data_IF_789770153119
#
_entry.id   IF_789770153119
#
_cell.length_a   1.000
_cell.length_b   1.000
_cell.length_c   1.000
_cell.angle_alpha   90.00
_cell.angle_beta   90.00
_cell.angle_gamma   90.00
#
_symmetry.space_group_name_H-M   'P 1'
#
loop_
_entity.id
_entity.type
_entity.pdbx_description
1 polymer ?
#
# COMPACT_ATOMS: atom_id res chain seq x y z
N UNK A 1 -8.80 22.14 -24.24
CA UNK A 1 -9.08 20.68 -24.37
C UNK A 1 -6.88 20.43 -24.21
N UNK A 2 -6.12 21.57 -24.71
CA UNK A 2 -4.88 21.45 -24.94
C UNK A 2 -4.20 21.18 -23.44
N UNK A 3 -4.64 21.68 -22.21
CA UNK A 3 -4.24 21.94 -21.06
C UNK A 3 -4.21 20.34 -20.20
N UNK A 4 -5.08 19.85 -20.63
CA UNK A 4 -5.50 18.01 -20.02
C UNK A 4 -4.53 17.24 -20.57
N UNK A 5 -3.43 17.66 -21.93
CA UNK A 5 -2.85 16.69 -22.53
C UNK A 5 -1.11 16.78 -21.96
N UNK A 6 -1.01 17.86 -21.64
CA UNK A 6 0.43 18.26 -21.23
C UNK A 6 0.44 17.62 -19.92
N UNK A 7 -0.65 17.45 -18.96
CA UNK A 7 -0.36 16.58 -17.82
C UNK A 7 0.02 14.97 -17.73
N UNK A 8 -0.69 14.35 -19.00
CA UNK A 8 -0.73 13.03 -18.95
C UNK A 8 0.52 12.32 -19.23
N UNK A 9 1.33 13.06 -20.13
CA UNK A 9 2.31 12.56 -20.83
C UNK A 9 3.41 11.96 -19.41
N UNK A 10 3.79 12.76 -19.01
CA UNK A 10 5.23 12.43 -18.01
C UNK A 10 4.06 11.50 -16.96
N UNK A 11 3.10 11.08 -16.71
CA UNK A 11 2.58 10.65 -15.85
C UNK A 11 2.55 8.72 -16.67
N UNK A 12 1.96 8.84 -17.88
CA UNK A 12 2.13 7.78 -18.72
C UNK A 12 3.79 7.04 -19.12
N UNK A 13 4.38 8.05 -19.13
CA UNK A 13 5.72 7.79 -19.28
C UNK A 13 6.41 6.73 -17.79
N UNK A 14 6.31 7.56 -16.86
CA UNK A 14 6.87 7.29 -15.38
C UNK A 14 6.08 5.85 -15.17
N UNK A 15 4.71 5.61 -15.31
CA UNK A 15 3.86 4.48 -15.05
C UNK A 15 4.58 3.60 -15.99
N UNK A 16 4.69 3.53 -17.57
CA UNK A 16 5.20 3.03 -18.17
C UNK A 16 7.29 2.31 -17.82
N UNK A 17 7.80 3.07 -17.49
CA UNK A 17 8.80 3.11 -16.83
C UNK A 17 9.49 2.11 -16.04
N UNK A 18 8.52 2.48 -15.01
CA UNK A 18 7.89 1.53 -13.49
C UNK A 18 7.61 0.28 -14.04
N UNK A 19 6.95 -0.26 -15.15
CA UNK A 19 6.05 -1.58 -15.38
C UNK A 19 7.43 -2.31 -15.82
N UNK A 20 8.29 -1.58 -16.53
CA UNK A 20 9.12 -2.26 -17.64
C UNK A 20 10.45 -2.57 -16.14
N UNK A 21 10.88 -1.49 -15.24
CA UNK A 21 11.69 -1.72 -14.44
C UNK A 21 10.72 -2.86 -13.45
N UNK A 22 9.58 -2.89 -13.21
CA UNK A 22 9.14 -3.79 -12.32
C UNK A 22 9.59 -5.41 -12.93
N UNK A 23 9.12 -5.45 -14.42
CA UNK A 23 9.08 -6.65 -15.00
C UNK A 23 10.97 -7.04 -15.06
N UNK A 24 11.80 -6.62 -15.36
CA UNK A 24 12.84 -6.72 -15.46
C UNK A 24 13.65 -7.34 -13.60
N UNK A 25 12.71 -6.81 -12.61
CA UNK A 25 13.28 -7.30 -11.58
C UNK A 25 12.48 -8.61 -11.16
N UNK A 26 11.67 -8.77 -11.77
CA UNK A 26 10.57 -10.02 -11.80
C UNK A 26 11.06 -11.06 -12.26
N UNK A 27 11.74 -10.60 -13.66
CA UNK A 27 12.10 -12.07 -14.49
C UNK A 27 13.65 -12.09 -13.89
N UNK A 28 14.63 -11.16 -13.15
CA UNK A 28 16.29 -11.65 -13.11
C UNK A 28 16.18 -12.20 -11.67
N UNK A 29 15.08 -11.43 -10.52
CA UNK A 29 15.29 -11.97 -9.10
C UNK A 29 14.33 -12.48 -8.23
N UNK A 30 13.47 -12.58 -8.88
CA UNK A 30 12.00 -13.41 -8.15
C UNK A 30 12.45 -15.13 -8.74
N UNK A 31 12.29 -15.66 -7.48
CA UNK A 31 12.61 -17.15 -7.87
C UNK A 31 13.83 -17.39 -7.39
N UNK A 32 14.96 -16.38 -7.54
CA UNK A 32 16.38 -16.38 -7.39
C UNK A 32 16.41 -16.59 -5.57
N UNK A 33 16.09 -15.64 -4.96
CA UNK A 33 16.39 -15.70 -3.30
C UNK A 33 15.30 -16.15 -3.12
N UNK A 34 15.45 -16.89 -2.18
CA UNK A 34 15.15 -18.03 -1.41
C UNK A 34 15.11 -18.09 0.19
N UNK A 35 14.06 -18.21 1.10
CA UNK A 35 14.50 -17.64 2.34
C UNK A 35 13.88 -19.53 3.11
N UNK A 36 14.25 -20.23 3.44
CA UNK A 36 14.10 -21.61 3.90
C UNK A 36 13.82 -21.66 2.37
N UNK A 37 12.30 -22.99 2.58
CA UNK A 37 11.91 -23.20 1.25
C UNK A 37 10.87 -22.20 0.32
N UNK A 38 10.31 -21.54 1.23
CA UNK A 38 9.82 -20.10 0.37
C UNK A 38 10.96 -19.53 -0.80
N UNK A 39 10.24 -19.22 -2.17
CA UNK A 39 10.62 -18.92 -2.95
C UNK A 39 10.37 -16.95 -2.63
N UNK A 40 11.25 -16.17 -2.67
CA UNK A 40 10.71 -14.35 -2.37
C UNK A 40 10.66 -14.12 -3.77
N UNK A 41 9.65 -12.76 -3.49
CA UNK A 41 9.75 -12.12 -4.85
C UNK A 41 9.81 -10.58 -4.06
N UNK A 42 11.53 -10.14 -4.90
CA UNK A 42 12.23 -8.90 -4.43
C UNK A 42 10.83 -8.11 -5.08
N UNK A 43 10.53 -7.85 -6.52
CA UNK A 43 9.86 -7.57 -7.47
C UNK A 43 8.85 -6.78 -6.80
N UNK A 44 7.80 -7.30 -5.27
CA UNK A 44 7.03 -6.59 -4.46
C UNK A 44 7.61 -5.58 -3.52
N UNK A 45 8.56 -5.86 -3.69
CA UNK A 45 9.56 -5.05 -2.15
C UNK A 45 9.96 -3.27 -2.90
N UNK A 46 9.82 -3.47 -4.25
CA UNK A 46 9.46 -2.15 -4.88
C UNK A 46 8.38 -0.95 -5.00
N UNK A 47 6.96 -1.68 -4.27
CA UNK A 47 5.75 -1.47 -3.86
C UNK A 47 5.64 0.14 -3.00
N UNK A 48 6.86 -0.09 -2.21
CA UNK A 48 6.50 0.75 -1.09
C UNK A 48 7.98 2.38 -1.29
N UNK A 49 8.80 2.04 -1.41
CA UNK A 49 9.67 3.00 -1.81
C UNK A 49 9.07 3.54 -3.70
N UNK A 50 9.06 2.91 -4.42
CA UNK A 50 8.39 3.68 -5.30
C UNK A 50 7.07 4.19 -5.45
N UNK A 51 6.28 3.81 -4.31
CA UNK A 51 5.13 4.36 -4.16
C UNK A 51 5.34 5.82 -3.37
N UNK A 52 5.85 6.29 -2.71
CA UNK A 52 6.80 6.84 -1.42
C UNK A 52 7.00 8.01 -2.62
N UNK A 53 7.92 7.75 -3.73
CA UNK A 53 8.72 8.12 -4.47
C UNK A 53 7.62 9.20 -5.84
N UNK A 54 7.17 7.93 -6.61
CA UNK A 54 6.31 8.51 -7.35
C UNK A 54 4.99 8.70 -7.18
N UNK A 55 4.43 7.93 -6.17
CA UNK A 55 2.70 8.08 -5.88
C UNK A 55 2.17 7.12 -7.23
N UNK A 56 0.82 7.73 -7.14
CA UNK A 56 0.16 6.82 -8.34
C UNK A 56 0.36 6.18 -9.38
N UNK A 57 1.43 7.11 -10.45
CA UNK A 57 2.16 6.41 -11.73
C UNK A 57 2.89 4.90 -11.02
N UNK A 58 3.34 5.29 -9.77
CA UNK A 58 4.14 3.74 -9.86
C UNK A 58 3.10 2.83 -9.28
N UNK A 59 2.28 2.95 -8.57
CA UNK A 59 1.21 2.13 -8.12
C UNK A 59 0.55 1.20 -9.84
N UNK A 60 -0.03 2.58 -10.22
CA UNK A 60 -0.06 1.94 -11.79
C UNK A 60 0.27 0.85 -12.51
N UNK A 61 1.99 1.39 -12.47
CA UNK A 61 2.87 0.69 -13.49
C UNK A 61 3.56 -0.83 -12.90
N UNK A 62 3.07 -0.73 -11.48
CA UNK A 62 4.03 -1.98 -10.73
C UNK A 62 2.58 -2.89 -10.83
N UNK A 63 0.88 -2.17 -10.57
CA UNK A 63 0.46 -3.17 -10.75
C UNK A 63 -0.04 -3.66 -12.49
N UNK A 64 0.46 -3.23 -13.03
CA UNK A 64 0.45 -3.76 -14.97
C UNK A 64 1.35 -4.43 -14.59
N UNK A 65 2.45 -4.58 -14.50
CA UNK A 65 3.56 -4.96 -14.49
C UNK A 65 3.59 -6.54 -13.82
N UNK A 66 2.89 -6.41 -12.56
CA UNK A 66 1.89 -8.02 -12.26
C UNK A 66 0.94 -8.45 -12.91
N UNK A 67 0.19 -7.95 -13.23
CA UNK A 67 -0.58 -8.12 -14.56
C UNK A 67 -0.33 -9.05 -15.58
N UNK A 68 0.71 -8.51 -16.34
CA UNK A 68 1.32 -8.81 -17.29
C UNK A 68 2.54 -10.27 -16.96
N UNK A 69 3.07 -10.74 -16.01
CA UNK A 69 3.66 -11.84 -15.44
C UNK A 69 2.61 -12.65 -14.94
N UNK A 70 1.31 -12.14 -14.70
CA UNK A 70 0.34 -13.25 -13.64
C UNK A 70 -0.23 -13.79 -15.10
N UNK A 71 -0.76 -13.36 -16.14
CA UNK A 71 -1.48 -14.07 -16.93
C UNK A 71 -0.73 -14.80 -18.11
N UNK A 72 0.90 -14.35 -17.94
CA UNK A 72 1.81 -15.48 -18.53
C UNK A 72 2.55 -16.66 -17.71
N UNK A 73 2.08 -16.67 -16.17
CA UNK A 73 2.56 -17.65 -15.82
C UNK A 73 1.95 -18.71 -14.66
N UNK A 74 0.15 -17.81 -14.60
CA UNK A 74 -0.29 -18.11 -13.16
C UNK A 74 -1.79 -19.21 -13.42
N UNK A 75 -2.01 -19.01 -14.99
CA UNK A 75 -3.32 -19.88 -15.39
C UNK A 75 -4.07 -19.28 -14.61
N UNK A 76 -4.33 -18.65 -13.57
CA UNK A 76 -5.54 -18.13 -13.07
C UNK A 76 -6.23 -16.22 -12.90
N UNK A 77 -6.74 -16.16 -14.02
CA UNK A 77 -6.76 -14.68 -14.63
C UNK A 77 -7.16 -13.62 -13.17
N UNK A 78 -8.26 -14.24 -12.66
CA UNK A 78 -8.63 -13.55 -11.39
C UNK A 78 -7.79 -13.58 -9.88
N UNK A 79 -7.54 -14.65 -10.02
CA UNK A 79 -6.20 -14.39 -8.38
C UNK A 79 -4.77 -13.28 -9.19
N UNK A 80 -4.50 -13.59 -10.10
CA UNK A 80 -3.53 -12.07 -11.16
C UNK A 80 -4.31 -11.16 -10.51
N UNK A 81 -5.42 -10.39 -10.63
CA UNK A 81 -6.03 -9.71 -10.69
C UNK A 81 -6.25 -8.59 -9.23
N UNK A 82 -5.98 -10.20 -8.08
CA UNK A 82 -6.01 -9.95 -6.77
C UNK A 82 -4.44 -9.37 -6.40
N UNK A 83 -3.67 -10.13 -6.92
CA UNK A 83 -2.14 -9.89 -6.63
C UNK A 83 -1.81 -8.46 -7.32
N UNK A 84 -2.21 -9.11 -8.48
CA UNK A 84 -2.16 -6.78 -8.87
C UNK A 84 -2.27 -5.44 -8.15
N UNK A 85 -3.47 -5.84 -7.71
CA UNK A 85 -4.59 -4.96 -6.62
C UNK A 85 -3.80 -4.51 -5.93
N UNK A 86 -3.43 -6.15 -4.93
CA UNK A 86 -2.83 -5.73 -3.59
C UNK A 86 -1.34 -4.94 -3.51
N UNK A 87 -0.50 -5.05 -5.17
CA UNK A 87 0.59 -4.78 -4.76
C UNK A 87 0.21 -2.98 -5.43
N UNK A 88 -0.93 -2.57 -5.86
CA UNK A 88 -1.34 -1.39 -6.48
C UNK A 88 -1.76 -0.23 -4.91
N UNK A 89 -2.64 -1.13 -4.09
CA UNK A 89 -2.67 -0.97 -2.78
C UNK A 89 -1.72 -0.48 -2.22
N UNK A 90 -0.75 -1.63 -1.93
CA UNK A 90 0.58 -1.36 -1.41
C UNK A 90 1.08 0.16 -1.45
N UNK A 91 1.49 0.08 -3.00
CA UNK A 91 2.06 0.99 -3.34
C UNK A 91 1.22 2.47 -3.28
N UNK A 92 0.06 2.31 -2.96
CA UNK A 92 -0.61 3.77 -3.28
C UNK A 92 -1.14 3.83 -1.32
N UNK A 93 -0.97 2.94 -0.77
CA UNK A 93 -1.34 3.11 1.06
C UNK A 93 0.29 3.91 1.51
N UNK A 94 1.61 3.51 1.12
CA UNK A 94 2.87 3.61 1.47
C UNK A 94 2.71 5.26 0.98
N UNK A 95 2.45 5.63 -0.31
CA UNK A 95 2.34 7.30 -1.16
C UNK A 95 1.70 8.04 -0.20
N UNK A 96 0.08 7.74 0.46
CA UNK A 96 -0.80 8.38 0.99
C UNK A 96 -0.38 7.96 2.51
N UNK A 97 -0.27 7.16 3.26
CA UNK A 97 0.76 7.45 4.79
C UNK A 97 1.81 8.03 4.96
N UNK A 98 2.79 7.70 3.76
CA UNK A 98 4.23 8.97 3.39
C UNK A 98 3.75 10.56 3.75
N UNK A 99 2.76 10.72 2.58
CA UNK A 99 2.06 11.97 2.68
C UNK A 99 1.14 12.75 4.12
N UNK A 100 0.48 11.86 4.40
CA UNK A 100 0.10 12.31 6.11
C UNK A 100 0.73 12.04 7.44
N UNK A 101 2.11 12.07 7.28
CA UNK A 101 3.15 12.13 7.94
C UNK A 101 4.31 13.13 8.04
N UNK A 102 4.48 13.27 6.40
CA UNK A 102 5.63 14.26 5.86
C UNK A 102 5.26 15.25 5.07
N UNK A 103 5.60 16.54 5.26
CA UNK A 103 5.58 17.64 4.36
C UNK A 103 6.81 17.94 3.45
N UNK A 104 7.98 17.06 3.58
CA UNK A 104 8.59 17.07 2.85
C UNK A 104 9.57 15.94 2.34
N UNK A 105 9.97 15.36 1.53
CA UNK A 105 10.70 14.09 0.56
C UNK A 105 12.45 14.35 1.80
N UNK A 106 12.90 15.47 1.18
CA UNK A 106 14.29 15.71 1.42
C UNK A 106 14.92 15.60 3.07
N UNK A 107 14.00 16.13 3.82
CA UNK A 107 14.39 16.04 5.30
C UNK A 107 14.06 14.43 6.15
N UNK A 108 13.57 13.82 5.33
CA UNK A 108 12.80 12.85 6.38
C UNK A 108 13.59 10.83 6.11
N UNK A 109 14.16 11.13 5.20
CA UNK A 109 15.05 9.62 4.51
C UNK A 109 16.12 9.91 5.22
N UNK A 110 16.76 11.11 5.29
CA UNK A 110 18.00 11.06 5.70
C UNK A 110 18.42 10.75 7.35
N UNK A 111 17.00 10.88 7.96
CA UNK A 111 17.09 11.10 9.71
C UNK A 111 16.78 9.38 10.30
N UNK A 112 17.15 9.05 10.99
CA UNK A 112 16.51 8.02 11.57
C UNK A 112 14.99 8.13 12.00
N UNK A 113 13.76 9.59 12.16
CA UNK A 113 12.66 9.60 11.92
C UNK A 113 12.25 9.12 10.93
N UNK A 114 12.67 9.46 9.60
CA UNK A 114 12.38 9.03 8.39
C UNK A 114 12.49 7.17 8.11
N UNK A 115 13.44 6.55 8.71
CA UNK A 115 13.66 5.41 8.36
C UNK A 115 12.80 4.50 9.45
N UNK A 116 12.37 5.18 10.61
CA UNK A 116 11.43 4.34 11.53
C UNK A 116 10.04 4.39 10.91
N UNK A 117 9.55 5.87 9.94
CA UNK A 117 8.19 6.12 9.22
C UNK A 117 8.02 5.07 8.16
N UNK A 118 9.50 4.73 7.45
CA UNK A 118 9.45 3.68 6.70
C UNK A 118 8.88 2.50 7.17
N UNK A 119 9.65 2.00 7.97
CA UNK A 119 9.51 0.67 8.97
C UNK A 119 7.67 0.48 9.34
N UNK A 120 7.37 1.81 9.94
CA UNK A 120 6.00 1.48 9.98
C UNK A 120 5.10 1.28 9.05
N UNK A 121 5.33 1.71 7.68
CA UNK A 121 4.54 1.76 6.47
C UNK A 121 4.64 0.91 6.04
N UNK A 122 5.91 0.47 6.10
CA UNK A 122 6.19 -0.85 5.75
C UNK A 122 4.86 -1.98 6.39
N UNK A 123 5.38 -2.14 7.21
CA UNK A 123 4.61 -3.27 7.92
C UNK A 123 3.18 -3.14 7.95
N UNK A 124 2.47 -1.32 8.12
CA UNK A 124 1.31 -1.11 8.03
C UNK A 124 0.65 -1.71 6.58
N UNK A 125 1.19 -1.01 5.15
CA UNK A 125 1.14 -1.56 4.17
C UNK A 125 1.24 -2.86 3.90
N UNK A 126 1.92 -3.88 4.38
CA UNK A 126 1.88 -5.31 4.05
C UNK A 126 1.11 -6.14 4.72
N UNK A 127 0.84 -5.71 5.67
CA UNK A 127 -0.71 -6.44 6.55
C UNK A 127 -1.44 -6.31 5.80
N UNK A 128 -2.02 -4.88 5.31
CA UNK A 128 -2.92 -3.97 4.53
C UNK A 128 -2.76 -4.97 2.87
N UNK A 129 -2.20 -4.91 2.48
CA UNK A 129 -2.22 -5.78 1.22
C UNK A 129 -2.29 -7.08 1.55
N UNK A 130 -1.36 -7.31 1.89
CA UNK A 130 -2.02 -9.18 1.81
C UNK A 130 -3.14 -9.64 2.82
N UNK A 131 -3.76 -8.55 4.05
CA UNK A 131 -5.37 -9.14 4.05
C UNK A 131 -6.02 -8.64 2.91
N UNK A 132 -6.04 -7.60 2.18
CA UNK A 132 -6.54 -7.55 0.63
C UNK A 132 -6.16 -9.26 -0.40
N UNK A 133 -5.29 -9.35 -0.46
CA UNK A 133 -4.90 -10.32 -0.81
C UNK A 133 -5.42 -11.94 -0.24
N UNK A 134 -5.45 -11.98 0.69
CA UNK A 134 -5.98 -13.01 1.41
C UNK A 134 -7.44 -13.30 1.27
N UNK A 135 -8.30 -12.19 1.66
CA UNK A 135 -9.55 -11.71 0.98
C UNK A 135 -9.93 -12.14 -0.34
N UNK A 136 -9.67 -11.38 -1.12
CA UNK A 136 -9.61 -12.17 -2.23
C UNK A 136 -9.63 -13.36 -2.91
N UNK A 137 -8.30 -14.17 -2.24
CA UNK A 137 -8.36 -15.63 -2.47
C UNK A 137 -9.25 -16.69 -1.75
N UNK A 138 -9.97 -15.93 -0.67
CA UNK A 138 -11.25 -16.50 -0.08
C UNK A 138 -12.73 -16.33 -0.50
N UNK A 139 -12.52 -14.97 -1.27
CA UNK A 139 -13.62 -14.74 -2.47
C UNK A 139 -13.45 -15.61 -3.50
N UNK A 140 -12.55 -16.40 -3.74
CA UNK A 140 -12.35 -17.05 -5.09
C UNK A 140 -12.66 -18.34 -4.77
N UNK A 141 -12.47 -18.64 -3.30
CA UNK A 141 -12.68 -20.27 -2.84
C UNK A 141 -11.15 -20.75 -2.91
N UNK A 142 -10.16 -20.29 -3.26
CA UNK A 142 -8.82 -20.76 -3.72
C UNK A 142 -8.25 -21.31 -2.20
N UNK A 143 -7.01 -20.00 -1.56
CA UNK A 143 -6.69 -19.96 -0.52
C UNK A 143 -8.14 -19.73 1.11
N UNK A 144 -7.16 -19.79 1.98
CA UNK A 144 -7.95 -19.47 3.07
C UNK A 144 -7.66 -18.50 3.83
N UNK A 145 -7.91 -17.51 4.42
CA UNK A 145 -7.53 -16.04 4.80
C UNK A 145 -6.39 -16.16 5.79
N UNK A 146 -6.61 -17.31 6.99
CA UNK A 146 -5.49 -17.40 7.80
C UNK A 146 -4.43 -18.32 7.44
N UNK A 147 -4.32 -18.38 6.63
CA UNK A 147 -3.42 -18.85 5.72
C UNK A 147 -2.78 -17.83 5.04
N UNK A 148 -3.45 -17.30 3.76
CA UNK A 148 -2.56 -16.33 3.32
C UNK A 148 -2.17 -15.40 3.34
N UNK A 149 -2.88 -14.72 4.47
CA UNK A 149 -2.23 -13.76 5.32
C UNK A 149 -1.03 -13.58 5.76
N UNK A 150 -0.80 -14.67 6.79
CA UNK A 150 0.40 -14.44 7.35
C UNK A 150 1.98 -14.85 5.98
N UNK A 151 1.46 -15.55 5.29
CA UNK A 151 2.74 -15.93 4.82
C UNK A 151 2.81 -14.40 3.43
N UNK A 152 1.46 -14.25 2.74
CA UNK A 152 2.20 -12.57 2.01
C UNK A 152 2.17 -11.80 2.84
N UNK A 153 1.88 -11.50 3.85
CA UNK A 153 2.35 -10.28 4.89
C UNK A 153 4.02 -10.83 5.43
N UNK A 154 4.56 -11.56 4.90
CA UNK A 154 5.77 -11.92 5.59
C UNK A 154 6.53 -12.18 4.04
N UNK A 155 6.05 -12.29 3.11
CA UNK A 155 6.87 -12.36 2.06
C UNK A 155 6.74 -10.42 1.70
N UNK A 156 5.96 -9.38 1.79
CA UNK A 156 5.94 -8.26 0.98
C UNK A 156 6.71 -7.64 2.06
N UNK A 157 7.10 -7.77 3.79
CA UNK A 157 8.00 -7.57 4.03
C UNK A 157 9.66 -7.58 4.17
N UNK A 158 10.13 -9.01 3.92
CA UNK A 158 10.90 -9.84 3.49
C UNK A 158 11.27 -8.78 2.12
N UNK A 159 10.50 -9.07 1.29
CA UNK A 159 11.20 -8.31 0.03
C UNK A 159 11.00 -6.81 0.13
N UNK A 160 10.28 -6.20 0.40
CA UNK A 160 10.70 -5.03 0.84
C UNK A 160 12.09 -4.77 2.10
N UNK A 161 12.69 -5.47 2.63
CA UNK A 161 13.43 -5.31 3.26
C UNK A 161 15.50 -5.48 2.24
N UNK A 162 14.38 -6.65 1.70
CA UNK A 162 15.66 -7.43 0.55
C UNK A 162 15.89 -6.18 -0.69
N UNK A 163 14.76 -5.55 -1.43
CA UNK A 163 14.91 -4.95 -2.54
C UNK A 163 14.49 -3.47 -1.79
N UNK A 164 13.38 -3.36 -1.50
CA UNK A 164 12.75 -1.70 -1.14
C UNK A 164 13.44 -1.04 -0.37
N UNK A 165 14.03 -1.20 0.79
CA UNK A 165 15.12 -0.68 1.40
C UNK A 165 16.69 -0.21 0.72
N UNK A 166 17.17 -1.44 -0.16
CA UNK A 166 18.45 -0.26 -1.07
C UNK A 166 17.54 -0.06 -2.28
N UNK A 167 16.83 0.23 -2.63
CA UNK A 167 15.63 1.13 -3.70
C UNK A 167 15.79 2.68 -2.61
N UNK A 168 14.97 2.47 -1.61
CA UNK A 168 14.93 3.21 -0.71
C UNK A 168 16.20 4.54 -0.20
N UNK A 169 17.04 3.96 -0.41
CA UNK A 169 18.26 4.54 0.12
C UNK A 169 19.09 4.97 -0.94
N UNK A 170 19.15 4.51 -1.95
CA UNK A 170 19.63 4.66 -3.36
C UNK A 170 18.53 5.76 -3.74
N UNK A 171 17.31 5.82 -4.06
CA UNK A 171 16.37 6.68 -4.53
C UNK A 171 16.84 8.23 -3.94
N UNK A 172 16.71 8.47 -2.09
CA UNK A 172 16.65 9.62 -1.04
C UNK A 172 18.06 10.18 -1.75
N UNK A 173 19.27 9.37 -1.49
CA UNK A 173 20.62 9.92 -2.01
C UNK A 173 20.56 10.35 -3.22
N UNK A 174 20.03 10.13 -4.20
CA UNK A 174 19.88 10.83 -5.85
C UNK A 174 19.03 12.00 -5.66
N UNK A 175 18.24 12.24 -5.09
CA UNK A 175 17.13 13.37 -4.73
C UNK A 175 17.73 14.46 -3.60
N UNK A 176 18.74 13.69 -2.76
CA UNK A 176 19.54 14.41 -1.78
C UNK A 176 20.40 15.29 -3.13
N UNK A 177 21.07 15.12 -3.87
CA UNK A 177 22.24 15.00 -4.89
C UNK A 177 21.02 16.54 -5.78
N UNK A 178 20.28 16.09 -5.97
CA UNK A 178 19.03 17.19 -7.42
C UNK A 178 18.74 18.35 -6.23
N UNK A 179 18.80 19.34 -6.25
CA UNK A 179 18.67 20.71 -5.82
C UNK A 179 16.66 20.88 -5.98
N UNK A 180 16.57 20.21 -6.00
CA UNK A 180 14.71 20.28 -6.98
C UNK A 180 14.23 20.31 -5.79
N UNK A 181 14.23 21.28 -5.26
CA UNK A 181 13.01 22.12 -4.41
C UNK A 181 11.23 22.30 -3.95
N UNK A 182 11.01 21.74 -5.15
CA UNK A 182 9.94 22.09 -5.30
C UNK A 182 9.14 20.98 -5.26
N UNK A 183 8.53 20.43 -3.73
CA UNK A 183 7.78 19.53 -3.07
C UNK A 183 6.58 20.15 -2.70
N UNK A 184 5.69 19.81 -2.83
CA UNK A 184 4.41 19.99 -2.54
C UNK A 184 4.40 20.14 -0.90
N UNK A 185 3.88 21.77 -0.66
CA UNK A 185 3.54 21.77 0.69
C UNK A 185 2.31 20.76 1.40
N UNK A 186 2.78 20.84 2.77
CA UNK A 186 1.69 19.62 3.21
C UNK A 186 0.64 20.33 3.69
N UNK A 187 -0.27 19.66 3.05
CA UNK A 187 -1.99 20.07 3.73
C UNK A 187 -2.06 19.66 4.85
N UNK A 188 -3.11 21.00 5.72
CA UNK A 188 -3.13 20.47 6.59
C UNK A 188 -2.89 19.25 7.83
N UNK A 189 -2.43 19.55 9.14
CA UNK A 189 -2.23 18.21 9.88
C UNK A 189 -4.03 17.76 10.12
N UNK A 190 -3.63 15.90 9.39
CA UNK A 190 -4.78 15.70 9.74
C UNK A 190 -4.79 14.76 11.27
N UNK A 191 -6.69 14.99 11.54
CA UNK A 191 -6.76 14.33 12.86
C UNK A 191 -6.33 13.16 13.50
N UNK A 192 -5.51 13.19 15.13
CA UNK A 192 -4.75 11.89 15.52
C UNK A 192 -5.64 10.70 15.27
N UNK A 193 -6.80 10.70 15.25
CA UNK A 193 -7.67 9.94 15.14
C UNK A 193 -7.41 9.36 13.73
N UNK A 194 -7.78 9.58 12.58
CA UNK A 194 -7.31 9.43 11.42
C UNK A 194 -6.42 8.58 11.48
N UNK A 195 -5.13 9.11 11.93
CA UNK A 195 -3.97 8.74 11.41
C UNK A 195 -3.73 7.26 12.92
N UNK A 196 -4.37 7.28 13.83
CA UNK A 196 -4.50 5.78 14.40
C UNK A 196 -5.30 5.24 13.12
N UNK A 197 -6.60 5.46 13.03
CA UNK A 197 -7.79 4.49 12.52
C UNK A 197 -6.90 3.73 10.84
N UNK A 198 -6.03 4.44 10.66
CA UNK A 198 -5.06 4.08 8.96
C UNK A 198 -4.27 3.16 8.93
N UNK A 199 -3.67 3.32 10.63
CA UNK A 199 -2.90 2.48 11.08
C UNK A 199 -3.75 1.10 11.40
N UNK A 200 -4.60 1.02 12.52
CA UNK A 200 -5.15 -0.33 13.07
C UNK A 200 -5.89 -1.06 11.98
N UNK A 201 -6.91 -0.17 11.10
CA UNK A 201 -7.74 -1.34 10.17
C UNK A 201 -6.99 -2.46 9.64
N UNK A 202 -5.58 -2.14 9.17
CA UNK A 202 -5.07 -3.41 8.69
C UNK A 202 -5.09 -4.39 10.32
N UNK A 203 -4.40 -4.26 10.85
CA UNK A 203 -4.29 -5.04 12.43
C UNK A 203 -5.49 -5.71 12.44
N UNK A 204 -6.61 -4.90 12.33
CA UNK A 204 -7.96 -5.51 13.35
C UNK A 204 -8.28 -6.28 12.48
N UNK A 205 -8.38 -5.97 10.84
CA UNK A 205 -8.50 -7.33 9.70
C UNK A 205 -8.07 -8.23 9.88
N UNK A 206 -6.50 -7.82 9.29
CA UNK A 206 -5.66 -9.24 9.78
C UNK A 206 -6.29 -10.18 10.89
N UNK A 207 -5.92 -9.67 12.17
CA UNK A 207 -6.32 -10.14 13.00
C UNK A 207 -7.77 -11.27 13.55
N UNK A 208 -8.58 -10.39 12.87
CA UNK A 208 -10.03 -10.71 13.24
C UNK A 208 -10.73 -11.54 12.28
N UNK A 209 -9.43 -11.74 10.89
CA UNK A 209 -9.96 -12.26 9.52
C UNK A 209 -8.98 -13.78 10.34
N UNK A 210 -7.84 -13.84 10.61
CA UNK A 210 -7.41 -14.81 11.18
C UNK A 210 -7.91 -15.78 12.25
N UNK A 211 -8.17 -15.01 13.10
CA UNK A 211 -8.67 -15.63 14.58
C UNK A 211 -9.96 -16.30 14.04
N UNK A 212 -10.69 -15.74 13.35
CA UNK A 212 -12.30 -16.04 12.48
C UNK A 212 -11.80 -17.01 11.47
N UNK A 213 -11.19 -17.26 10.68
CA UNK A 213 -10.68 -18.12 10.11
C UNK A 213 -10.32 -19.65 10.65
N UNK A 214 -9.25 -19.80 11.61
CA UNK A 214 -9.10 -20.04 12.45
C UNK A 214 -10.26 -21.09 13.02
N UNK A 215 -10.72 -20.24 13.66
CA UNK A 215 -12.18 -21.00 14.89
C UNK A 215 -12.96 -21.55 13.77
N UNK A 216 -13.47 -20.50 12.86
CA UNK A 216 -14.65 -21.83 11.89
C UNK A 216 -13.66 -22.50 11.22
N UNK A 217 -12.64 -23.41 10.90
CA UNK A 217 -12.29 -24.37 10.08
C UNK A 217 -11.52 -25.45 11.51
N UNK A 218 -11.19 -24.93 13.03
CA UNK A 218 -11.53 -25.77 14.11
C UNK A 218 -12.68 -26.56 14.18
N UNK A 219 -14.34 -25.55 14.11
CA UNK A 219 -14.95 -25.91 14.41
C UNK A 219 -15.35 -27.00 13.31
N UNK A 220 -15.37 -26.86 12.17
CA UNK A 220 -15.88 -28.06 10.91
C UNK A 220 -14.90 -29.15 11.05
N UNK A 221 -14.08 -29.48 11.54
CA UNK A 221 -13.05 -30.30 11.63
C UNK A 221 -12.37 -31.04 12.70
N UNK A 222 -13.94 -30.98 13.99
CA UNK A 222 -13.58 -31.63 15.23
C UNK A 222 -13.85 -33.28 14.54
N UNK A 223 -12.94 -33.66 13.99
CA UNK A 223 -12.74 -35.25 14.12
C UNK A 223 -11.37 -35.38 14.45
N UNK A 224 -11.23 -35.27 16.40
CA UNK A 224 -9.82 -35.41 17.04
C UNK A 224 -8.62 -36.20 16.30
N UNK A 225 -8.68 -36.75 15.54
CA UNK A 225 -7.01 -37.64 14.89
C UNK A 225 -6.41 -36.88 13.96
N UNK A 226 -6.46 -35.68 13.32
CA UNK A 226 -6.03 -34.72 12.59
C UNK A 226 -5.07 -34.31 13.34
N UNK A 227 -4.88 -33.60 14.65
CA UNK A 227 -4.00 -32.89 15.36
C UNK A 227 -2.62 -33.68 15.05
N UNK A 228 -2.15 -34.53 14.58
CA UNK A 228 -0.85 -35.27 14.67
C UNK A 228 -0.63 -34.84 13.17
N UNK A 229 -1.22 -34.54 12.08
CA UNK A 229 -0.67 -33.87 11.04
C UNK A 229 -0.20 -32.34 10.59
N UNK A 230 -0.68 -31.73 11.96
CA UNK A 230 -0.64 -30.10 11.89
C UNK A 230 0.97 -29.80 11.61
N UNK A 231 1.59 -30.49 10.79
CA UNK A 231 2.95 -30.25 10.19
C UNK A 231 3.24 -28.98 9.37
N UNK A 232 4.20 -28.65 8.84
CA UNK A 232 4.28 -27.31 7.50
C UNK A 232 3.83 -27.72 6.61
N UNK A 233 3.53 -28.91 6.14
CA UNK A 233 3.09 -29.65 4.82
C UNK A 233 1.57 -29.40 4.99
N UNK A 234 0.90 -28.98 6.10
CA UNK A 234 -0.79 -28.60 5.92
C UNK A 234 -0.69 -27.46 5.59
N UNK A 235 0.14 -26.38 5.60
CA UNK A 235 0.36 -25.15 5.01
C UNK A 235 0.26 -24.89 3.38
N UNK A 236 0.71 -25.99 2.89
CA UNK A 236 0.87 -26.32 1.46
C UNK A 236 0.33 -27.14 1.09
N UNK A 237 -0.46 -27.99 1.22
CA UNK A 237 -0.54 -29.40 0.41
C UNK A 237 -1.83 -29.51 0.94
N UNK A 238 -3.25 -29.43 1.71
CA UNK A 238 -3.94 -30.13 2.08
C UNK A 238 -5.36 -29.14 2.24
N UNK A 239 -5.61 -28.16 1.65
CA UNK A 239 -7.18 -27.39 1.96
C UNK A 239 -7.82 -27.71 0.43
N UNK A 240 -8.26 -28.62 1.34
CA UNK A 240 -9.68 -28.54 0.50
C UNK A 240 -11.02 -27.78 0.11
N UNK A 241 -11.30 -27.29 -0.63
CA UNK A 241 -12.50 -25.65 -0.73
C UNK A 241 -13.41 -26.25 0.07
N UNK A 242 -13.77 -27.90 0.26
CA UNK A 242 -15.11 -28.25 1.14
C UNK A 242 -15.25 -27.79 2.61
N UNK A 243 -13.82 -27.10 3.30
CA UNK A 243 -13.52 -27.59 4.85
C UNK A 243 -13.82 -26.04 5.05
N UNK A 244 -14.56 -25.04 3.98
CA UNK A 244 -14.99 -23.48 4.51
C UNK A 244 -16.51 -24.30 4.59
N UNK A 245 -16.94 -24.31 5.48
CA UNK A 245 -18.61 -23.95 5.62
C UNK A 245 -18.96 -22.85 4.73
N UNK A 246 -20.19 -22.58 4.17
CA UNK A 246 -20.09 -21.73 3.23
C UNK A 246 -20.74 -20.43 4.47
N UNK A 247 -21.13 -20.67 5.33
CA UNK A 247 -21.40 -19.31 6.24
C UNK A 247 -20.37 -19.03 6.43
N UNK A 248 -19.12 -19.41 7.26
CA UNK A 248 -18.01 -18.46 7.77
C UNK A 248 -17.53 -17.89 6.57
N UNK A 249 -17.55 -18.62 5.13
CA UNK A 249 -16.66 -17.85 3.90
C UNK A 249 -17.42 -16.79 3.79
N UNK A 250 -19.12 -16.75 4.16
CA UNK A 250 -19.57 -15.41 3.84
C UNK A 250 -19.63 -14.36 4.42
N UNK A 251 -19.31 -14.42 5.79
CA UNK A 251 -19.23 -13.45 6.85
C UNK A 251 -17.89 -12.78 6.93
N UNK A 252 -17.30 -13.96 6.42
CA UNK A 252 -15.58 -13.44 6.16
C UNK A 252 -15.73 -12.28 4.78
N UNK A 253 -15.92 -12.48 3.50
CA UNK A 253 -15.92 -11.98 2.68
C UNK A 253 -16.80 -10.49 2.96
N UNK A 254 -17.77 -10.74 3.21
CA UNK A 254 -18.99 -9.42 4.05
C UNK A 254 -17.92 -8.21 5.06
N UNK A 255 -17.22 -8.81 5.97
CA UNK A 255 -16.25 -8.45 6.92
C UNK A 255 -15.35 -7.65 6.13
N UNK A 256 -14.36 -8.41 5.26
CA UNK A 256 -13.25 -8.00 4.59
C UNK A 256 -14.02 -6.80 3.76
N UNK A 257 -15.16 -6.59 2.89
CA UNK A 257 -15.37 -5.83 2.23
C UNK A 257 -15.58 -4.43 2.87
N UNK A 258 -16.32 -4.59 4.14
CA UNK A 258 -16.48 -3.43 5.45
C UNK A 258 -14.72 -2.68 5.59
N UNK A 259 -13.91 -3.90 6.66
CA UNK A 259 -12.65 -2.86 6.48
C UNK A 259 -11.99 -2.76 5.38
N UNK A 260 -12.13 -3.19 3.79
CA UNK A 260 -11.27 -2.38 3.13
C UNK A 260 -11.89 -1.33 2.58
N UNK A 261 -13.09 -1.17 2.54
CA UNK A 261 -13.76 0.00 2.15
C UNK A 261 -13.63 0.91 3.53
N UNK A 262 -13.16 1.22 4.85
CA UNK A 262 -13.39 1.75 6.21
C UNK A 262 -11.67 2.33 5.91
N UNK A 263 -10.59 1.38 5.37
CA UNK A 263 -8.97 1.82 5.33
C UNK A 263 -9.36 2.61 3.79
N UNK A 264 -9.92 2.02 2.99
CA UNK A 264 -10.62 3.16 1.61
C UNK A 264 -10.69 4.46 2.16
N UNK A 265 -11.49 4.53 3.27
CA UNK A 265 -12.09 6.39 3.84
C UNK A 265 -11.20 7.25 4.51
N UNK A 266 -9.95 5.88 5.32
CA UNK A 266 -8.47 6.81 5.51
C UNK A 266 -8.19 7.66 4.73
N UNK A 267 -7.82 6.96 3.94
CA UNK A 267 -6.98 7.93 2.76
C UNK A 267 -7.67 8.86 1.58
N UNK A 268 -8.64 8.77 1.87
CA UNK A 268 -9.55 10.18 1.49
C UNK A 268 -8.82 11.43 2.14
N UNK A 269 -8.69 12.45 1.35
CA UNK A 269 -8.15 13.70 1.56
C UNK A 269 -9.54 14.73 2.21
N UNK A 270 -9.42 15.23 3.19
CA UNK A 270 -10.42 15.81 3.93
C UNK A 270 -10.83 17.31 2.57
N UNK A 271 -12.22 17.32 2.05
CA UNK A 271 -12.62 18.13 0.96
C UNK A 271 -12.25 19.72 1.76
N UNK A 272 -11.10 20.36 1.38
CA UNK A 272 -10.55 21.46 1.83
C UNK A 272 -11.40 22.79 1.29
N UNK A 273 -12.44 22.17 0.73
CA UNK A 273 -13.19 23.06 -0.33
C UNK A 273 -14.61 24.07 0.19
N UNK A 274 -14.56 23.72 1.58
CA UNK A 274 -15.69 23.99 2.48
C UNK A 274 -15.56 25.19 2.92
N UNK A 275 -14.22 25.66 3.22
CA UNK A 275 -13.50 26.38 4.28
C UNK A 275 -13.30 27.76 3.99
N UNK A 276 -13.08 27.96 2.47
CA UNK A 276 -12.64 29.21 1.55
C UNK A 276 -13.77 30.28 1.85
N UNK A 277 -15.09 29.57 2.37
CA UNK A 277 -16.13 30.83 2.41
C UNK A 277 -15.95 31.76 3.87
N UNK A 278 -15.39 33.19 3.52
CA UNK A 278 -15.08 34.04 4.56
C UNK A 278 -14.13 33.99 5.74
N UNK A 279 -13.35 34.57 5.45
CA UNK A 279 -12.17 35.99 6.09
C UNK A 279 -12.37 36.87 5.29
N UNK A 280 -13.30 37.18 5.50
CA UNK A 280 -13.73 39.13 5.50
C UNK A 280 -13.02 39.61 6.71
N UNK A 281 -11.52 40.02 6.10
CA UNK A 281 -11.02 40.52 7.11
C UNK A 281 -9.48 41.18 6.63
N UNK A 282 -9.03 40.61 5.96
CA UNK A 282 -7.03 40.43 5.90
C UNK A 282 -6.73 41.41 4.60
N UNK A 283 -7.71 41.37 3.61
CA UNK A 283 -6.99 42.16 2.52
C UNK A 283 -7.53 43.96 2.65
N UNK A 284 -8.04 44.50 3.62
CA UNK A 284 -8.17 45.89 3.88
C UNK A 284 -6.81 46.79 5.30
N UNK A 285 -5.82 45.57 5.68
CA UNK A 285 -5.26 46.10 5.99
C UNK A 285 -3.45 46.32 5.63
N UNK A 286 -3.71 45.81 4.65
CA UNK A 286 -2.37 46.39 3.08
C UNK A 286 -2.76 47.18 2.44
N UNK A 287 -3.97 47.46 2.23
CA UNK A 287 -4.00 48.61 1.61
C UNK A 287 -3.92 49.78 2.23
N UNK A 288 -3.99 50.02 3.86
CA UNK A 288 -4.25 51.32 4.22
C UNK A 288 -2.27 51.90 4.80
N UNK A 289 -1.83 50.84 4.29
CA UNK A 289 -0.29 51.70 4.63
C UNK A 289 0.75 51.91 3.32
N UNK A 290 0.02 51.61 1.91
CA UNK A 290 0.14 51.77 0.97
C UNK A 290 -0.34 53.31 0.52
N UNK A 291 -1.16 53.83 0.78
CA UNK A 291 -1.76 55.21 0.90
C UNK A 291 -1.14 56.29 2.31
N UNK A 292 -0.62 55.58 3.20
CA UNK A 292 0.08 56.81 4.27
C UNK A 292 2.04 57.15 2.97
N UNK A 293 2.53 56.51 2.51
CA UNK A 293 3.23 56.81 2.31
C UNK A 293 3.72 57.85 1.01
N UNK A 294 2.50 57.96 0.47
CA UNK A 294 2.36 58.93 -0.73
C UNK A 294 1.70 60.56 -0.56
N UNK A 295 1.40 60.82 0.67
CA UNK A 295 1.23 61.85 1.44
C UNK A 295 2.24 63.10 1.85
N UNK A 296 3.49 62.79 2.44
CA UNK A 296 4.23 63.90 2.57
C UNK A 296 5.84 64.08 1.95
N UNK A 297 5.42 64.18 0.15
CA UNK A 297 6.07 64.49 -0.94
C UNK A 297 5.33 65.66 -1.33
N UNK A 298 5.46 67.17 -0.80
CA UNK A 298 5.12 68.25 -1.08
C UNK A 298 5.73 69.17 -0.42
#
# INVERSE_FOLDING_TARGET
MGKISASIRPWILTATCICFGYLLVRFLLDGVVAVGSTPLTPSAGLAIPLGIFFGIPAAAGIAAGALVVGIFHAGMPLWTLFEALSLFLLAVVSWRGWTLYFSSLDEQLTGLSGWVHFARLTVVGSVGAAAFLAWGGELLGLFPFYVTLPEYAARYLLATVVAGVPLAAVTSALIARTDSTEVAQPESELPRTRRLAFAAIPFVWGVSGFVGGVFFSIRERIDVTTFEEFGVEFLYHGVNPDIFGQGARRIQVVLGAVFLVAWLFTLRQPDTSVDSGERPGLLNVQNQHVQSDRGEAK
#
